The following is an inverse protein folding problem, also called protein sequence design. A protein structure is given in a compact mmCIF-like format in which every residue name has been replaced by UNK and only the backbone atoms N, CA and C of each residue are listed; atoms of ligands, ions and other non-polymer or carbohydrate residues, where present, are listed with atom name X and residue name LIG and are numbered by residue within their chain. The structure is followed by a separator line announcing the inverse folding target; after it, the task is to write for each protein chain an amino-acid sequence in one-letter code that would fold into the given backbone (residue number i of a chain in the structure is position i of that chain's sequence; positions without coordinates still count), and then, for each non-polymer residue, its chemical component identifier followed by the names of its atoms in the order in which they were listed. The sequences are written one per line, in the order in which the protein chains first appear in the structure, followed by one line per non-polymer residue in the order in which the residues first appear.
data_IF_330412833689
#
_entry.id   IF_330412833689
#
_cell.length_a   1.000
_cell.length_b   1.000
_cell.length_c   1.000
_cell.angle_alpha   90.00
_cell.angle_beta   90.00
_cell.angle_gamma   90.00
#
_symmetry.space_group_name_H-M   'P 1'
#
loop_
_entity.id
_entity.type
_entity.pdbx_description
1 polymer ?
#
# COMPACT_ATOMS: atom_id res chain seq x y z
N UNK A 1 -8.77 16.87 -47.71
CA UNK A 1 -9.03 16.76 -46.39
C UNK A 1 -7.58 16.42 -45.86
N UNK A 2 -7.06 17.28 -44.91
CA UNK A 2 -5.29 17.58 -44.50
C UNK A 2 -5.05 16.32 -43.94
N UNK A 3 -4.55 15.28 -44.18
CA UNK A 3 -3.82 14.03 -43.45
C UNK A 3 -3.50 14.56 -42.41
N UNK A 4 -2.56 15.40 -42.28
CA UNK A 4 -1.92 16.25 -41.04
C UNK A 4 -3.01 16.46 -39.72
N UNK A 5 -4.23 17.24 -40.31
CA UNK A 5 -5.42 17.61 -39.16
C UNK A 5 -5.97 16.21 -38.55
N UNK A 6 -6.23 15.66 -39.72
CA UNK A 6 -6.38 14.31 -38.86
C UNK A 6 -5.50 13.58 -37.58
N UNK A 7 -4.33 13.45 -38.11
CA UNK A 7 -3.15 12.64 -37.06
C UNK A 7 -2.73 13.64 -35.92
N UNK A 8 -3.24 14.89 -36.08
CA UNK A 8 -2.93 15.66 -34.96
C UNK A 8 -4.39 15.51 -34.04
N UNK A 9 -5.66 15.09 -34.33
CA UNK A 9 -6.74 15.29 -33.80
C UNK A 9 -6.60 14.23 -33.20
N UNK A 10 -5.90 12.49 -33.92
CA UNK A 10 -6.12 11.52 -33.60
C UNK A 10 -4.91 11.25 -32.31
N UNK A 11 -3.69 12.06 -32.46
CA UNK A 11 -2.71 11.99 -31.22
C UNK A 11 -2.97 12.74 -30.11
N UNK A 12 -3.75 14.09 -30.38
CA UNK A 12 -4.58 14.56 -29.23
C UNK A 12 -5.83 13.85 -28.24
N UNK A 13 -6.37 13.22 -29.25
CA UNK A 13 -7.53 12.05 -28.62
C UNK A 13 -6.93 10.81 -27.72
N UNK A 14 -5.79 10.42 -28.96
CA UNK A 14 -4.59 9.40 -27.49
C UNK A 14 -4.29 9.73 -26.51
N UNK A 15 -3.67 10.85 -26.60
CA UNK A 15 -3.01 11.09 -24.93
C UNK A 15 -3.79 11.49 -24.13
N UNK A 16 -5.63 11.61 -24.46
CA UNK A 16 -6.23 11.84 -23.38
C UNK A 16 -6.79 10.28 -22.62
N UNK A 17 -6.61 9.32 -23.77
CA UNK A 17 -7.21 8.22 -23.72
C UNK A 17 -5.95 7.95 -22.72
N UNK A 18 -4.40 7.76 -23.01
CA UNK A 18 -3.80 7.28 -21.91
C UNK A 18 -3.65 8.36 -19.85
N UNK A 19 -4.23 9.29 -20.48
CA UNK A 19 -4.28 10.50 -19.08
C UNK A 19 -5.50 9.37 -18.50
N UNK A 20 -6.54 9.23 -18.99
CA UNK A 20 -7.77 8.67 -18.13
C UNK A 20 -7.65 7.45 -17.75
N UNK A 21 -6.67 6.33 -18.28
CA UNK A 21 -6.55 5.13 -18.25
C UNK A 21 -5.57 5.18 -17.01
N UNK A 22 -4.20 5.93 -16.86
CA UNK A 22 -3.65 6.70 -16.07
C UNK A 22 -4.52 7.25 -14.88
N UNK A 23 -5.37 8.02 -14.62
CA UNK A 23 -6.00 8.37 -13.46
C UNK A 23 -6.96 6.64 -12.95
N UNK A 24 -7.57 6.38 -13.90
CA UNK A 24 -8.35 4.96 -13.65
C UNK A 24 -7.32 4.26 -12.96
N UNK A 25 -6.37 3.85 -13.19
CA UNK A 25 -5.61 2.92 -12.78
C UNK A 25 -5.06 3.26 -10.86
N UNK A 26 -5.07 4.37 -10.97
CA UNK A 26 -4.79 5.00 -9.95
C UNK A 26 -5.48 5.22 -8.84
N UNK A 27 -7.07 5.22 -9.36
CA UNK A 27 -7.98 5.54 -8.37
C UNK A 27 -8.47 4.25 -8.03
N UNK A 28 -8.05 3.43 -8.58
CA UNK A 28 -8.90 1.92 -8.15
C UNK A 28 -7.75 1.43 -7.52
N UNK A 29 -6.55 1.36 -7.95
CA UNK A 29 -5.43 0.71 -6.86
C UNK A 29 -5.91 1.69 -5.58
N UNK A 30 -5.93 2.58 -5.27
CA UNK A 30 -5.74 4.16 -4.07
C UNK A 30 -7.37 2.81 -3.44
N UNK A 31 -8.94 2.75 -4.54
CA UNK A 31 -9.59 2.55 -3.65
C UNK A 31 -9.58 0.85 -3.17
N UNK A 32 -8.91 0.05 -3.72
CA UNK A 32 -8.45 -1.44 -3.74
C UNK A 32 -7.65 -1.14 -2.11
N UNK A 33 -6.61 -0.56 -1.93
CA UNK A 33 -5.80 -0.37 -1.11
C UNK A 33 -6.93 -0.55 0.53
N UNK A 34 -7.59 0.75 0.33
CA UNK A 34 -8.62 1.15 1.46
C UNK A 34 -9.11 -0.01 2.17
N UNK A 35 -9.58 -0.61 0.76
CA UNK A 35 -10.78 -1.92 1.29
C UNK A 35 -10.14 -2.93 1.75
N UNK A 36 -8.55 -3.05 1.48
CA UNK A 36 -7.84 -4.53 1.68
C UNK A 36 -7.50 -3.69 3.46
N UNK A 37 -7.06 -2.60 3.17
CA UNK A 37 -6.56 -2.06 4.90
C UNK A 37 -7.87 -1.79 5.66
N UNK A 38 -8.65 -1.73 5.80
CA UNK A 38 -10.23 -1.54 5.98
C UNK A 38 -10.65 -3.23 6.50
N UNK A 39 -10.70 -4.14 5.56
CA UNK A 39 -11.14 -5.68 5.76
C UNK A 39 -9.40 -5.89 7.19
N UNK A 40 -8.38 -5.53 7.33
CA UNK A 40 -7.18 -6.05 8.06
C UNK A 40 -7.45 -5.16 9.29
N UNK A 41 -8.31 -3.95 9.69
CA UNK A 41 -8.31 -3.29 11.19
C UNK A 41 -9.50 -4.20 11.45
N UNK A 42 -10.78 -4.77 10.65
CA UNK A 42 -11.65 -5.71 10.95
C UNK A 42 -11.37 -7.10 11.54
N UNK A 43 -10.75 -7.84 10.78
CA UNK A 43 -9.73 -8.56 11.33
C UNK A 43 -9.10 -8.77 12.40
N UNK A 44 -8.29 -7.61 12.64
CA UNK A 44 -7.48 -7.85 13.65
C UNK A 44 -8.45 -7.49 14.49
N UNK A 45 -9.26 -6.93 14.57
CA UNK A 45 -10.49 -6.61 16.06
C UNK A 45 -11.38 -7.84 16.35
N UNK A 46 -11.75 -8.36 15.19
CA UNK A 46 -12.47 -10.04 15.44
C UNK A 46 -11.34 -11.22 15.84
N UNK A 47 -9.73 -10.87 15.74
CA UNK A 47 -8.92 -12.02 16.49
C UNK A 47 -8.62 -11.11 17.92
N UNK A 48 -8.58 -10.10 18.01
CA UNK A 48 -7.92 -9.99 19.41
C UNK A 48 -9.90 -9.86 20.09
N UNK A 49 -10.49 -9.77 20.39
CA UNK A 49 -11.96 -9.49 20.65
C UNK A 49 -12.10 -10.92 20.93
N UNK A 50 -12.92 -11.48 19.85
CA UNK A 50 -13.47 -13.27 19.44
C UNK A 50 -12.42 -14.27 20.47
N UNK A 51 -11.27 -14.39 19.81
CA UNK A 51 -9.91 -15.33 20.24
C UNK A 51 -9.37 -14.85 20.99
N UNK A 52 -9.13 -13.50 21.55
CA UNK A 52 -8.13 -13.53 22.44
C UNK A 52 -6.81 -13.58 21.53
N UNK A 53 -6.71 -13.56 20.80
CA UNK A 53 -5.40 -13.84 20.60
C UNK A 53 -4.61 -12.54 19.75
N UNK A 54 -3.37 -12.46 20.21
CA UNK A 54 -2.41 -11.50 19.29
C UNK A 54 -2.67 -11.42 18.06
N UNK A 55 -3.00 -10.24 17.29
CA UNK A 55 -3.15 -10.33 16.16
C UNK A 55 -1.93 -9.65 15.49
N UNK A 56 -0.46 -9.93 15.54
CA UNK A 56 0.54 -9.30 15.51
C UNK A 56 0.10 -9.50 13.21
N UNK A 57 -0.12 -10.29 12.52
CA UNK A 57 -0.23 -10.80 11.54
C UNK A 57 -0.63 -8.91 10.60
N UNK A 58 -1.47 -8.25 11.19
CA UNK A 58 -2.45 -7.63 10.34
C UNK A 58 -1.14 -6.63 10.96
N UNK A 59 -0.49 -6.06 11.83
CA UNK A 59 0.13 -5.18 11.91
C UNK A 59 1.11 -5.12 11.08
N UNK A 60 2.19 -6.68 10.98
CA UNK A 60 3.00 -6.92 9.78
C UNK A 60 2.05 -6.15 8.31
N UNK A 61 1.37 -6.63 7.90
CA UNK A 61 0.68 -5.99 6.71
C UNK A 61 0.61 -4.85 6.62
N UNK A 62 -0.22 -4.28 7.55
CA UNK A 62 0.49 -2.51 7.77
C UNK A 62 1.40 -1.56 7.41
N UNK A 63 1.63 -2.03 8.43
CA UNK A 63 3.75 -1.76 8.58
C UNK A 63 4.32 -1.71 7.29
N UNK A 64 4.05 -2.64 6.58
CA UNK A 64 4.49 -3.39 5.60
C UNK A 64 4.30 -2.07 4.05
N UNK A 65 3.04 -2.30 4.30
CA UNK A 65 2.58 -0.96 3.38
C UNK A 65 2.52 0.01 3.21
N UNK A 66 3.20 0.18 4.74
CA UNK A 66 3.05 2.34 4.92
C UNK A 66 4.44 2.54 4.59
N UNK A 67 5.26 1.37 4.37
CA UNK A 67 6.69 1.18 4.48
C UNK A 67 6.71 1.48 2.91
N UNK A 68 6.45 0.63 2.38
CA UNK A 68 6.64 0.63 0.39
C UNK A 68 6.09 1.89 0.17
N UNK A 69 4.90 2.50 0.47
CA UNK A 69 4.96 3.45 0.16
C UNK A 69 5.77 4.93 0.31
N UNK A 70 5.96 4.84 1.56
CA UNK A 70 6.66 5.98 2.33
C UNK A 70 8.25 5.85 1.30
N UNK A 71 8.75 4.57 1.19
CA UNK A 71 9.87 4.56 0.48
C UNK A 71 9.78 4.92 -1.52
N UNK A 72 8.60 4.39 -1.65
CA UNK A 72 8.51 5.02 -2.70
C UNK A 72 8.31 6.23 -3.54
N UNK A 73 7.94 6.96 -2.06
CA UNK A 73 7.59 8.10 -2.50
C UNK A 73 9.07 9.23 -1.94
N UNK A 74 10.29 8.93 -1.16
CA UNK A 74 11.02 8.69 -0.42
C UNK A 74 12.32 8.55 -2.26
N UNK A 75 12.18 7.94 -2.96
CA UNK A 75 12.67 7.51 -3.90
C UNK A 75 12.57 8.20 -4.97
N UNK A 76 11.23 8.84 -5.43
CA UNK A 76 10.59 9.44 -6.66
C UNK A 76 10.38 10.59 -6.35
N UNK A 77 10.27 11.51 -5.04
CA UNK A 77 10.18 13.20 -4.67
C UNK A 77 11.28 13.42 -4.13
N UNK A 78 12.37 12.75 -3.51
CA UNK A 78 13.82 13.16 -3.14
C UNK A 78 13.70 14.13 -2.03
N UNK A 79 12.52 13.89 -1.38
CA UNK A 79 12.07 15.23 0.13
C UNK A 79 13.03 13.96 1.41
N UNK A 80 13.69 14.88 2.09
CA UNK A 80 13.97 14.27 3.87
C UNK A 80 13.25 13.53 4.00
N UNK A 81 12.18 14.31 4.46
CA UNK A 81 10.64 13.78 4.84
C UNK A 81 10.37 12.43 4.87
N UNK A 82 10.60 12.20 3.72
CA UNK A 82 10.21 10.35 3.22
C UNK A 82 11.05 10.02 3.51
N UNK A 83 12.87 9.95 3.44
CA UNK A 83 13.31 9.40 3.89
C UNK A 83 13.14 8.85 5.66
N UNK A 84 13.23 10.04 6.27
CA UNK A 84 13.53 9.86 7.82
C UNK A 84 11.70 8.55 7.59
N UNK A 85 10.83 9.26 7.73
CA UNK A 85 9.54 8.22 7.46
C UNK A 85 9.41 6.48 6.92
N UNK A 86 10.23 6.66 6.39
CA UNK A 86 10.78 5.57 5.56
C UNK A 86 11.49 4.91 6.41
N UNK A 87 12.29 5.18 6.97
CA UNK A 87 13.38 4.46 8.08
C UNK A 87 12.30 4.19 9.07
N UNK A 88 11.11 4.75 9.72
CA UNK A 88 10.40 4.57 10.67
C UNK A 88 9.55 3.60 10.77
N UNK A 89 8.93 3.70 9.66
CA UNK A 89 7.99 2.04 8.75
C UNK A 89 8.68 1.22 8.69
N UNK A 90 9.91 1.27 8.12
CA UNK A 90 10.71 -0.14 8.00
C UNK A 90 11.47 -1.23 8.87
N UNK A 91 11.68 -0.12 10.11
CA UNK A 91 11.56 -0.73 11.50
C UNK A 91 10.10 -1.04 12.33
N UNK A 92 9.10 -0.59 11.85
CA UNK A 92 8.43 -0.85 12.71
C UNK A 92 7.73 -1.86 12.16
N UNK A 93 7.88 -2.07 10.80
CA UNK A 93 7.54 -3.53 9.82
C UNK A 93 8.51 -4.26 10.43
N UNK A 94 9.56 -4.44 10.47
CA UNK A 94 10.79 -5.50 11.21
C UNK A 94 10.24 -5.89 12.28
N UNK A 95 9.97 -4.77 13.32
CA UNK A 95 9.45 -5.34 14.43
C UNK A 95 7.97 -6.17 14.59
N UNK A 96 7.41 -5.41 13.86
CA UNK A 96 5.98 -6.32 13.81
C UNK A 96 6.05 -7.68 13.62
N UNK A 97 6.85 -7.97 12.67
CA UNK A 97 7.05 -8.89 12.02
C UNK A 97 7.98 -10.44 12.89
N UNK A 98 9.18 -9.62 13.85
CA UNK A 98 9.58 -10.17 14.85
C UNK A 98 8.55 -10.85 16.06
N UNK A 99 7.76 -9.77 16.71
CA UNK A 99 6.64 -9.98 17.33
C UNK A 99 5.80 -11.06 16.76
N UNK A 100 5.25 -11.14 15.60
CA UNK A 100 4.24 -12.08 14.70
C UNK A 100 5.12 -13.46 14.75
N UNK A 101 6.12 -13.64 14.50
CA UNK A 101 7.05 -14.89 14.72
C UNK A 101 6.84 -15.40 16.13
N UNK A 102 7.61 -14.66 16.91
CA UNK A 102 7.57 -14.77 18.40
C UNK A 102 6.10 -15.51 18.62
N UNK A 103 4.80 -15.05 18.86
CA UNK A 103 3.73 -15.14 18.94
C UNK A 103 2.91 -16.45 17.96
N UNK A 104 3.54 -16.73 16.86
CA UNK A 104 3.41 -18.15 16.30
C UNK A 104 3.94 -19.40 17.24
N UNK A 105 5.55 -18.60 17.44
CA UNK A 105 6.48 -20.01 17.97
C UNK A 105 5.70 -20.06 19.72
N UNK A 106 4.93 -19.19 20.04
CA UNK A 106 4.75 -19.50 21.49
C UNK A 106 3.16 -20.08 21.41
N UNK A 107 2.29 -20.31 20.12
CA UNK A 107 0.83 -20.13 20.08
C UNK A 107 1.48 -22.57 19.82
N UNK A 108 2.53 -22.70 18.79
CA UNK A 108 3.05 -23.85 18.41
C UNK A 108 3.50 -24.39 19.57
N UNK A 109 3.55 -24.07 20.93
CA UNK A 109 4.51 -24.60 22.05
C UNK A 109 3.54 -25.26 22.93
N UNK A 110 2.09 -24.22 23.07
CA UNK A 110 0.91 -24.60 23.86
C UNK A 110 0.02 -25.54 23.65
#
# INVERSE_FOLDING_TARGET
MDKEKLLEMSRKENQNIDLVMKETETKSASLASVAALSLCIVFRVMEQVILDRPAFGYYCIFSTYAAVDVLYKAVKLKDKKYKVLAAVWSAAAVFSLVMYIISLAKQARS
#
